data_IF_428068043138
#
_entry.id   IF_428068043138
#
_cell.length_a   1.000
_cell.length_b   1.000
_cell.length_c   1.000
_cell.angle_alpha   90.00
_cell.angle_beta   90.00
_cell.angle_gamma   90.00
#
_symmetry.space_group_name_H-M   'P 1'
#
loop_
_entity.id
_entity.type
_entity.pdbx_description
1 polymer ?
#
# COMPACT_ATOMS: atom_id res chain seq x y z
N UNK A 1 8.50 11.22 0.48
CA UNK A 1 9.86 11.08 -0.68
C UNK A 1 8.97 12.70 -1.60
N UNK A 2 9.55 13.67 -2.03
CA UNK A 2 9.50 14.60 -2.48
C UNK A 2 9.54 14.03 -4.29
N UNK A 3 10.54 13.23 -4.73
CA UNK A 3 10.97 12.72 -5.94
C UNK A 3 8.91 12.01 -6.46
N UNK A 4 8.65 10.96 -5.19
CA UNK A 4 6.91 10.64 -5.51
C UNK A 4 6.28 11.94 -5.40
N UNK A 5 6.33 12.52 -4.97
CA UNK A 5 5.40 13.99 -5.12
C UNK A 5 5.47 14.38 -6.40
N UNK A 6 6.48 14.93 -6.66
CA UNK A 6 6.38 15.08 -8.34
C UNK A 6 6.18 13.92 -9.53
N UNK A 7 6.25 12.81 -9.28
CA UNK A 7 5.77 11.86 -9.90
C UNK A 7 4.24 11.50 -9.93
N UNK A 8 3.51 11.80 -8.50
CA UNK A 8 2.31 11.29 -8.55
C UNK A 8 1.61 12.39 -9.24
N UNK A 9 1.79 13.90 -8.90
CA UNK A 9 1.19 15.37 -9.61
C UNK A 9 1.20 14.71 -11.07
N UNK A 10 2.30 14.50 -11.89
CA UNK A 10 2.54 14.05 -13.59
C UNK A 10 1.29 13.11 -14.00
N UNK A 11 1.86 12.09 -13.18
CA UNK A 11 0.50 10.99 -13.15
C UNK A 11 -0.74 11.21 -13.00
N UNK A 12 -1.21 11.57 -11.95
CA UNK A 12 -2.33 11.69 -11.10
C UNK A 12 -3.48 10.42 -11.24
N UNK A 13 -2.90 9.36 -10.36
CA UNK A 13 -3.80 8.25 -10.70
C UNK A 13 -4.76 8.18 -9.54
N UNK A 14 -5.54 6.85 -9.54
CA UNK A 14 -6.98 7.28 -8.19
C UNK A 14 -6.13 6.68 -7.11
N UNK A 15 -5.15 5.85 -7.21
CA UNK A 15 -4.21 5.24 -6.43
C UNK A 15 -3.10 5.45 -5.97
N UNK A 16 -2.34 5.66 -4.94
CA UNK A 16 -0.63 5.47 -4.70
C UNK A 16 -0.31 3.78 -3.74
N UNK A 17 -0.07 3.44 -3.71
CA UNK A 17 0.71 2.42 -2.34
C UNK A 17 2.08 2.32 -2.65
N UNK A 18 2.80 3.25 -1.48
CA UNK A 18 4.23 3.40 -1.22
C UNK A 18 4.27 1.93 -0.65
N UNK A 19 5.86 1.20 -1.51
CA UNK A 19 6.64 0.38 -1.13
C UNK A 19 7.72 0.61 -1.30
N UNK A 20 8.76 0.14 -0.26
CA UNK A 20 10.69 -0.24 -0.23
C UNK A 20 11.02 1.41 -0.38
N UNK A 21 10.46 2.26 0.98
CA UNK A 21 10.52 3.56 0.75
C UNK A 21 11.95 3.54 2.29
N UNK A 22 12.52 2.46 2.80
CA UNK A 22 13.75 2.52 2.78
C UNK A 22 13.64 3.16 4.50
N UNK A 23 14.62 3.87 4.16
CA UNK A 23 14.67 4.96 5.52
C UNK A 23 14.12 5.68 6.00
N UNK A 24 13.28 6.30 4.79
CA UNK A 24 11.94 7.07 4.89
C UNK A 24 11.06 6.59 5.93
N UNK A 25 10.79 5.11 5.86
CA UNK A 25 9.81 4.87 6.40
C UNK A 25 10.25 4.45 8.25
N UNK A 26 11.67 4.19 8.26
CA UNK A 26 12.13 4.37 10.16
C UNK A 26 12.15 5.82 10.40
N UNK A 27 12.34 6.71 9.64
CA UNK A 27 12.73 8.16 10.13
C UNK A 27 10.87 8.50 10.65
N UNK A 28 10.41 8.00 9.98
CA UNK A 28 8.71 8.98 9.59
C UNK A 28 7.97 7.45 9.21
N UNK A 29 6.87 7.85 10.84
CA UNK A 29 5.96 6.52 10.32
C UNK A 29 5.05 6.91 9.31
N UNK A 30 5.45 5.41 8.44
CA UNK A 30 4.41 5.66 6.97
C UNK A 30 3.19 5.86 6.81
N UNK A 31 2.45 5.98 7.66
CA UNK A 31 0.88 6.56 7.74
C UNK A 31 1.24 8.28 8.07
N UNK A 32 2.11 9.05 8.06
CA UNK A 32 2.52 10.18 8.26
C UNK A 32 3.07 10.56 7.01
N UNK A 33 4.01 10.14 6.77
CA UNK A 33 4.31 10.15 5.47
C UNK A 33 2.63 10.53 3.93
N UNK A 34 2.00 9.19 4.32
CA UNK A 34 1.17 8.73 3.30
C UNK A 34 0.00 10.09 3.33
N UNK A 35 0.01 10.02 4.63
CA UNK A 35 -0.94 11.61 4.75
C UNK A 35 -0.10 13.39 4.18
N UNK A 36 0.95 13.12 3.95
CA UNK A 36 1.61 14.07 3.63
C UNK A 36 1.93 14.40 2.59
N UNK A 37 1.82 12.97 1.50
CA UNK A 37 1.50 13.04 0.34
C UNK A 37 0.70 13.17 -0.63
N UNK A 38 -0.03 12.69 -0.18
CA UNK A 38 -1.63 12.96 0.03
C UNK A 38 -2.54 14.23 0.27
N UNK A 39 -1.98 15.25 1.53
CA UNK A 39 -2.12 16.53 1.26
C UNK A 39 -1.47 17.04 0.00
N UNK A 40 -0.36 16.93 -0.44
CA UNK A 40 0.45 17.62 -1.21
C UNK A 40 -0.13 17.20 -2.50
N UNK A 41 -0.24 16.40 -2.71
CA UNK A 41 -0.54 16.00 -4.39
C UNK A 41 -2.38 15.90 -4.72
N UNK A 42 -3.38 15.28 -3.75
CA UNK A 42 -4.69 15.06 -4.00
C UNK A 42 -4.82 14.01 -4.33
N UNK A 43 -3.89 13.12 -4.47
CA UNK A 43 -3.85 11.83 -4.75
C UNK A 43 -3.65 10.69 -3.74
N UNK A 44 -4.61 9.75 -3.40
CA UNK A 44 -5.42 8.91 -2.54
C UNK A 44 -3.76 7.72 -2.37
N UNK A 45 -3.25 8.15 -1.27
CA UNK A 45 -2.39 7.78 -0.68
C UNK A 45 -2.22 6.68 0.05
N UNK A 46 -1.13 5.35 -0.08
CA UNK A 46 -1.50 4.58 1.45
C UNK A 46 -0.08 3.79 1.71
N UNK A 47 0.64 3.47 2.85
CA UNK A 47 1.38 2.38 2.71
C UNK A 47 0.92 1.58 2.68
N UNK A 48 2.46 0.68 2.01
CA UNK A 48 1.88 -0.97 1.77
C UNK A 48 2.53 -1.85 2.82
N UNK A 49 2.08 -2.69 3.53
CA UNK A 49 2.32 -3.42 4.58
C UNK A 49 2.41 -5.44 3.92
N UNK A 50 2.89 -6.11 4.15
CA UNK A 50 2.64 -7.21 4.33
C UNK A 50 1.90 -7.99 4.18
N UNK A 51 0.62 -8.39 3.57
CA UNK A 51 -0.57 -9.10 3.14
C UNK A 51 -1.77 -8.09 2.90
N UNK A 52 -1.36 -6.49 2.77
CA UNK A 52 -2.31 -5.40 1.82
C UNK A 52 -2.49 -6.25 0.36
N UNK A 53 -4.24 -6.03 0.65
CA UNK A 53 -5.18 -5.97 -0.05
C UNK A 53 -5.66 -5.04 -1.05
N UNK A 54 -5.61 -5.23 -2.01
CA UNK A 54 -6.46 -3.73 -2.76
C UNK A 54 -7.26 -4.58 -3.81
N UNK A 55 -8.55 -3.91 -3.55
CA UNK A 55 -9.58 -4.77 -4.67
C UNK A 55 -9.80 -3.28 -5.33
N UNK A 56 -9.65 -3.94 -6.70
CA UNK A 56 -9.63 -2.33 -7.98
C UNK A 56 -11.38 -2.76 -8.70
N UNK A 57 -12.37 -2.17 -7.81
CA UNK A 57 -13.37 -2.25 -8.39
C UNK A 57 -13.86 -0.49 -8.53
N UNK A 58 -15.10 -0.19 -9.11
CA UNK A 58 -15.38 0.85 -9.19
C UNK A 58 -15.28 1.67 -8.07
N UNK A 59 -15.16 1.41 -7.29
CA UNK A 59 -14.87 1.61 -5.83
C UNK A 59 -13.48 1.52 -5.07
N UNK A 60 -12.33 2.03 -4.77
CA UNK A 60 -11.48 0.91 -3.87
C UNK A 60 -11.37 0.69 -2.61
N UNK A 61 -11.44 -0.28 -2.44
CA UNK A 61 -11.44 -0.78 -1.05
C UNK A 61 -10.20 -1.42 -0.27
N UNK A 62 -10.06 -1.28 0.89
CA UNK A 62 -8.61 -1.00 1.23
C UNK A 62 -9.13 -2.38 2.49
N UNK A 63 -8.22 -3.58 2.83
CA UNK A 63 -8.49 -4.13 4.14
C UNK A 63 -6.76 -4.10 4.66
N UNK A 64 -6.70 -3.45 5.54
CA UNK A 64 -5.51 -3.54 6.12
C UNK A 64 -4.98 -4.80 7.84
N UNK A 65 -4.27 -5.57 7.19
CA UNK A 65 -4.37 -6.65 8.46
C UNK A 65 -4.02 -5.89 9.54
N UNK A 66 -4.98 -6.27 10.80
CA UNK A 66 -4.61 -5.72 12.31
C UNK A 66 -3.45 -6.47 13.11
N UNK A 67 -2.79 -7.22 12.48
CA UNK A 67 -1.36 -8.20 13.38
C UNK A 67 -0.79 -8.57 11.60
N UNK A 68 0.26 -8.35 12.07
CA UNK A 68 1.51 -8.99 11.04
C UNK A 68 1.11 -10.27 10.75
N UNK A 69 0.80 -11.20 10.07
CA UNK A 69 1.00 -12.30 9.39
C UNK A 69 2.36 -13.22 10.04
N UNK A 70 2.16 -14.01 10.44
CA UNK A 70 3.34 -15.05 10.86
C UNK A 70 4.05 -16.14 9.88
N UNK A 71 5.08 -16.28 9.20
CA UNK A 71 5.55 -17.04 8.31
C UNK A 71 4.65 -18.24 8.42
N UNK A 72 4.15 -18.86 9.30
CA UNK A 72 3.62 -20.69 9.48
C UNK A 72 2.14 -20.26 9.04
N UNK A 73 1.49 -19.11 8.69
CA UNK A 73 0.04 -18.69 8.05
C UNK A 73 0.17 -19.06 6.76
N UNK A 74 1.25 -18.71 6.04
CA UNK A 74 1.78 -18.67 4.56
C UNK A 74 2.24 -19.95 4.18
N UNK A 75 2.27 -20.94 5.65
CA UNK A 75 3.11 -22.51 5.06
C UNK A 75 1.61 -23.26 4.48
N UNK A 76 0.42 -22.85 4.93
CA UNK A 76 -0.87 -23.79 5.46
C UNK A 76 -1.79 -23.15 3.95
N UNK A 77 -1.44 -22.74 2.83
CA UNK A 77 -2.01 -22.65 1.64
C UNK A 77 -2.98 -24.22 1.43
N UNK A 78 -3.86 -24.53 1.41
CA UNK A 78 -4.21 -25.97 0.88
C UNK A 78 -4.18 -25.50 -0.63
N UNK A 79 -3.89 -26.91 -1.39
CA UNK A 79 -3.50 -26.35 -2.81
C UNK A 79 -4.90 -26.40 -3.01
N UNK A 80 -5.35 -24.63 -3.72
CA UNK A 80 -6.71 -24.27 -4.20
C UNK A 80 -6.49 -25.15 -5.90
N UNK A 81 -8.02 -26.04 -5.99
CA UNK A 81 -7.79 -26.56 -7.00
C UNK A 81 -8.06 -25.77 -8.34
N UNK A 82 -7.09 -25.44 -9.41
CA UNK A 82 -7.45 -24.11 -10.22
C UNK A 82 -8.42 -25.44 -11.47
N UNK A 83 -9.93 -24.90 -11.64
CA UNK A 83 -10.84 -25.28 -12.03
C UNK A 83 -11.01 -24.23 -13.00
N UNK A 84 -10.48 -24.69 -14.51
CA UNK A 84 -10.46 -23.93 -15.68
C UNK A 84 -11.56 -23.27 -16.10
#
# INVERSE_FOLDING_TARGET
SDDLITLLNKVKPELAVMLHMGMLFLKHPPEKEAKRIKTATGVETVPGYAGLRVNLDKKVKFKRPTKQPSLEAFVRLPPERIEV
#
